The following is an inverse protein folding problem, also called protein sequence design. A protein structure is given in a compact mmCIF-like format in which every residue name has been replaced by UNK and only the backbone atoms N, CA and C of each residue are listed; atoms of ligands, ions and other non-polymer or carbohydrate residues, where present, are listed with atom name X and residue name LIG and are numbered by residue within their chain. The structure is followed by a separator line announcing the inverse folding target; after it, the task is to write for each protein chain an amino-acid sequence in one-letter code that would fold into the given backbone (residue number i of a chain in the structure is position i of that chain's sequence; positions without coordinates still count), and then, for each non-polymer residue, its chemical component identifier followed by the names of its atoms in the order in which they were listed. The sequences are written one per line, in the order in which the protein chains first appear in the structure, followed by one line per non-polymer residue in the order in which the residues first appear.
data_IF_539121217247
#
_entry.id   IF_539121217247
#
_cell.length_a   1.000
_cell.length_b   1.000
_cell.length_c   1.000
_cell.angle_alpha   90.00
_cell.angle_beta   90.00
_cell.angle_gamma   90.00
#
_symmetry.space_group_name_H-M   'P 1'
#
loop_
_entity.id
_entity.type
_entity.pdbx_description
1 polymer ?
#
# COMPACT_ATOMS: atom_id res chain seq x y z
N UNK A 1 -8.93 -31.84 -16.14
CA UNK A 1 -8.74 -31.09 -14.63
C UNK A 1 -7.43 -30.34 -14.31
N UNK A 2 -6.24 -31.01 -14.59
CA UNK A 2 -5.19 -30.82 -14.66
C UNK A 2 -4.87 -29.52 -15.39
N UNK A 3 -5.28 -29.44 -16.48
CA UNK A 3 -4.75 -27.90 -17.16
C UNK A 3 -5.05 -26.79 -16.23
N UNK A 4 -6.55 -26.56 -15.90
CA UNK A 4 -7.53 -25.63 -15.56
C UNK A 4 -6.06 -25.60 -13.99
N UNK A 5 -5.91 -26.72 -13.17
CA UNK A 5 -4.71 -26.78 -11.89
C UNK A 5 -3.66 -25.85 -12.24
N UNK A 6 -3.02 -26.16 -13.81
CA UNK A 6 -1.53 -25.74 -14.14
C UNK A 6 -1.86 -24.18 -14.49
N UNK A 7 -2.96 -23.54 -14.77
CA UNK A 7 -3.50 -22.00 -15.39
C UNK A 7 -3.12 -21.40 -13.79
N UNK A 8 -4.38 -22.07 -13.12
CA UNK A 8 -4.03 -21.12 -11.25
C UNK A 8 -2.74 -21.23 -10.76
N UNK A 9 -2.25 -22.33 -10.58
CA UNK A 9 -0.81 -22.17 -10.43
C UNK A 9 0.24 -21.03 -11.10
N UNK A 10 0.02 -21.12 -12.26
CA UNK A 10 0.49 -19.57 -12.78
C UNK A 10 0.68 -18.85 -12.71
N UNK A 11 -0.71 -18.16 -12.26
CA UNK A 11 -1.14 -16.98 -12.19
C UNK A 11 -1.05 -16.62 -10.54
N UNK A 12 -0.54 -17.49 -9.97
CA UNK A 12 -0.29 -17.07 -8.46
C UNK A 12 1.08 -17.14 -8.61
N UNK A 13 1.92 -17.61 -9.09
CA UNK A 13 3.29 -17.57 -9.36
C UNK A 13 3.87 -16.22 -9.58
N UNK A 14 2.86 -15.88 -10.70
CA UNK A 14 3.42 -14.50 -11.53
C UNK A 14 2.80 -13.44 -10.29
N UNK A 15 1.37 -13.87 -9.76
CA UNK A 15 1.16 -12.44 -8.47
C UNK A 15 2.20 -12.24 -7.43
N UNK A 16 2.80 -13.98 -7.21
CA UNK A 16 3.79 -13.72 -6.04
C UNK A 16 4.99 -13.15 -6.13
N UNK A 17 5.59 -12.99 -7.73
CA UNK A 17 6.81 -12.57 -8.56
C UNK A 17 6.58 -11.18 -8.90
N UNK A 18 5.38 -10.52 -8.78
CA UNK A 18 5.21 -9.31 -9.64
C UNK A 18 5.32 -8.12 -8.03
N UNK A 19 4.23 -9.23 -6.94
CA UNK A 19 4.32 -8.44 -5.49
C UNK A 19 5.52 -8.12 -5.22
N UNK A 20 6.08 -9.32 -4.55
CA UNK A 20 7.72 -9.13 -4.46
C UNK A 20 8.59 -8.43 -4.87
N UNK A 21 8.65 -8.39 -6.24
CA UNK A 21 9.43 -7.10 -6.68
C UNK A 21 9.07 -5.62 -6.70
N UNK A 22 7.48 -5.85 -6.20
CA UNK A 22 7.18 -4.28 -6.00
C UNK A 22 7.12 -4.09 -4.35
N UNK A 23 7.40 -5.27 -3.43
CA UNK A 23 7.62 -5.07 -2.08
C UNK A 23 8.50 -4.72 -1.56
N UNK A 24 10.07 -5.03 -2.65
CA UNK A 24 11.41 -5.02 -3.04
C UNK A 24 11.40 -3.42 -3.44
N UNK A 25 10.96 -2.07 -3.74
CA UNK A 25 11.12 -1.15 -4.30
C UNK A 25 11.31 -0.41 -3.21
N UNK A 26 12.19 0.25 -3.44
CA UNK A 26 12.89 1.27 -1.96
C UNK A 26 11.98 2.09 -2.14
N UNK A 27 11.20 3.21 -2.93
CA UNK A 27 10.30 3.87 -3.56
C UNK A 27 9.04 3.41 -2.33
N UNK A 28 8.71 2.11 -2.10
CA UNK A 28 7.29 1.49 -1.98
C UNK A 28 7.88 1.27 -0.30
N UNK A 29 9.20 1.18 0.02
CA UNK A 29 9.75 0.83 0.97
C UNK A 29 9.38 2.04 2.33
N UNK A 30 9.79 2.94 1.73
CA UNK A 30 10.17 4.61 2.37
C UNK A 30 8.51 5.21 2.44
N UNK A 31 7.80 5.14 1.08
CA UNK A 31 6.53 5.75 1.07
C UNK A 31 5.57 5.10 2.03
N UNK A 32 5.89 3.80 2.21
CA UNK A 32 4.96 2.97 3.22
C UNK A 32 5.34 3.08 4.60
N UNK A 33 7.06 3.31 5.03
CA UNK A 33 7.37 4.19 6.28
C UNK A 33 6.78 5.36 6.32
N UNK A 34 6.70 6.46 5.60
CA UNK A 34 6.16 7.84 5.72
C UNK A 34 4.60 7.60 5.78
N UNK A 35 3.77 7.07 5.60
CA UNK A 35 2.05 7.00 5.22
C UNK A 35 2.27 6.20 7.28
N UNK A 36 3.01 4.94 7.53
CA UNK A 36 2.87 4.69 8.67
C UNK A 36 3.13 5.89 9.63
N UNK A 37 4.19 6.72 9.77
CA UNK A 37 4.54 7.09 10.76
C UNK A 37 3.88 8.54 11.23
N UNK A 38 3.12 8.97 9.83
CA UNK A 38 2.01 9.94 9.51
C UNK A 38 1.13 9.29 10.20
N UNK A 39 0.38 8.22 10.05
CA UNK A 39 -0.75 8.02 10.38
C UNK A 39 -1.06 7.54 12.07
N UNK A 40 0.27 7.31 12.26
CA UNK A 40 0.35 6.78 14.02
C UNK A 40 0.74 7.88 14.93
N UNK A 41 1.32 8.97 14.35
CA UNK A 41 2.35 10.07 14.68
C UNK A 41 1.10 11.52 14.72
N UNK A 42 0.51 11.41 14.04
CA UNK A 42 -0.14 13.09 13.43
C UNK A 42 -1.94 13.00 14.31
N UNK A 43 -2.19 13.74 15.30
CA UNK A 43 -3.61 13.88 15.66
C UNK A 43 -4.61 14.39 14.76
N UNK A 44 -4.33 15.11 13.44
CA UNK A 44 -5.51 15.30 12.77
C UNK A 44 -4.73 14.49 11.60
N UNK A 45 -5.53 13.46 10.77
CA UNK A 45 -5.20 13.37 9.55
C UNK A 45 -5.95 14.04 8.45
N UNK A 46 -4.81 13.88 7.00
CA UNK A 46 -5.54 15.27 5.91
C UNK A 46 -4.90 14.46 4.99
N UNK A 47 -6.32 13.79 4.18
CA UNK A 47 -6.01 13.20 2.79
C UNK A 47 -4.88 14.40 1.79
N UNK A 48 -5.07 15.32 2.18
CA UNK A 48 -3.56 15.74 1.25
C UNK A 48 -2.68 15.93 1.52
N UNK A 49 -1.98 15.61 3.32
CA UNK A 49 -0.63 15.79 3.72
C UNK A 49 -0.28 14.38 3.23
N UNK A 50 -1.35 12.91 3.18
CA UNK A 50 -1.26 11.84 2.40
C UNK A 50 -0.85 11.80 1.07
N UNK A 51 -1.26 12.72 0.12
CA UNK A 51 -0.63 13.01 -1.13
C UNK A 51 0.17 13.76 -1.07
N UNK A 52 0.33 14.69 -0.67
CA UNK A 52 1.80 15.03 -0.44
C UNK A 52 3.34 14.32 -0.47
N UNK A 53 2.55 12.98 0.45
CA UNK A 53 3.80 11.91 0.77
C UNK A 53 3.76 10.83 -0.12
N UNK A 54 2.55 11.12 -0.95
CA UNK A 54 2.20 9.62 -2.02
C UNK A 54 3.22 10.78 -3.43
N UNK A 55 2.84 11.70 -3.35
CA UNK A 55 3.89 12.94 -4.69
C UNK A 55 5.19 12.97 -4.55
N UNK A 56 5.65 12.21 -3.41
CA UNK A 56 7.21 12.68 -3.04
C UNK A 56 7.63 11.40 -3.07
N UNK A 57 7.35 9.99 -2.49
CA UNK A 57 7.83 8.79 -2.84
C UNK A 57 6.95 7.88 -3.98
N UNK A 58 6.06 7.69 -4.02
CA UNK A 58 5.10 7.19 -5.44
C UNK A 58 4.97 7.96 -6.84
N UNK A 59 5.36 7.48 -7.67
CA UNK A 59 5.48 8.06 -8.87
C UNK A 59 4.57 8.11 -9.92
N UNK A 60 3.54 7.57 -9.43
CA UNK A 60 1.98 7.04 -10.01
C UNK A 60 0.63 6.68 -9.32
N UNK A 61 -0.47 6.75 -9.54
CA UNK A 61 -1.76 6.38 -8.70
C UNK A 61 -1.61 5.11 -8.33
N UNK A 62 -1.09 3.89 -9.56
CA UNK A 62 -1.16 2.92 -9.19
C UNK A 62 -0.30 2.30 -8.41
N UNK A 63 1.01 2.79 -8.25
CA UNK A 63 2.11 2.56 -6.87
C UNK A 63 1.27 2.97 -5.91
N UNK A 64 0.72 4.53 -5.70
CA UNK A 64 -0.19 4.56 -4.09
C UNK A 64 -1.16 3.87 -3.74
N UNK A 65 -1.80 2.94 -4.69
CA UNK A 65 -2.99 2.03 -4.36
C UNK A 65 -2.21 0.69 -4.18
N UNK A 66 -1.02 0.53 -4.78
CA UNK A 66 -0.41 -0.46 -4.14
C UNK A 66 0.18 -0.20 -2.44
N UNK A 67 0.29 0.94 -2.40
CA UNK A 67 1.08 1.32 -0.87
C UNK A 67 -0.13 1.54 0.25
N UNK A 68 -1.32 1.76 -0.22
CA UNK A 68 -2.24 1.33 0.38
C UNK A 68 -2.39 0.11 0.86
N UNK A 69 -2.48 -1.32 -0.05
CA UNK A 69 -2.64 -2.53 0.12
C UNK A 69 -1.75 -2.80 1.18
N UNK A 70 -0.44 -2.25 1.17
CA UNK A 70 0.72 -2.85 2.25
C UNK A 70 0.65 -2.27 3.72
N UNK A 71 -0.22 -1.18 3.60
CA UNK A 71 0.06 -0.40 5.00
C UNK A 71 -0.54 -1.08 6.13
N UNK A 72 -1.79 -0.83 5.88
CA UNK A 72 -2.77 -1.91 6.77
C UNK A 72 -1.99 -3.08 6.92
N UNK A 73 -1.18 -4.13 6.84
CA UNK A 73 -0.60 -5.24 6.90
C UNK A 73 1.00 -4.76 7.63
N UNK A 74 1.48 -3.92 7.39
CA UNK A 74 2.67 -3.31 7.60
C UNK A 74 1.93 -2.66 9.65
N UNK A 75 1.25 -2.66 9.55
CA UNK A 75 0.79 -1.65 10.84
C UNK A 75 0.51 -2.73 11.77
N UNK A 76 -0.94 -4.12 10.84
CA UNK A 76 -0.80 -5.19 12.06
C UNK A 76 0.44 -6.15 12.50
N UNK A 77 1.44 -5.97 12.03
CA UNK A 77 2.55 -6.69 11.90
C UNK A 77 3.59 -5.78 12.98
N UNK A 78 3.15 -4.29 12.86
CA UNK A 78 3.85 -3.75 13.90
C UNK A 78 3.15 -3.98 15.59
N UNK A 79 2.12 -3.91 15.46
CA UNK A 79 1.38 -4.31 17.03
C UNK A 79 0.38 -4.02 16.91
N UNK A 80 -0.25 -2.96 16.19
CA UNK A 80 -1.18 -1.99 16.36
C UNK A 80 -2.86 -2.87 15.72
N UNK A 81 -3.79 -2.70 16.15
CA UNK A 81 -5.16 -3.45 16.13
C UNK A 81 -5.46 -3.47 14.52
N UNK A 82 -6.16 -4.43 14.08
CA UNK A 82 -6.70 -4.57 12.94
C UNK A 82 -7.39 -4.12 12.58
N UNK A 83 -8.22 -3.15 13.60
CA UNK A 83 -9.81 -2.43 13.25
C UNK A 83 -8.98 -1.17 12.68
N UNK A 84 -8.04 -0.71 13.74
CA UNK A 84 -7.25 0.81 13.22
C UNK A 84 -6.75 0.66 12.20
N UNK A 85 -5.73 0.01 12.34
CA UNK A 85 -4.91 -0.52 10.58
C UNK A 85 -5.80 -0.46 9.79
N UNK A 86 -7.34 -1.14 9.88
CA UNK A 86 -7.80 -1.15 8.00
C UNK A 86 -8.60 0.09 8.71
N UNK A 87 -8.86 1.23 9.61
CA UNK A 87 -9.62 1.95 9.22
C UNK A 87 -9.05 3.42 8.59
N UNK A 88 -7.72 3.34 8.28
CA UNK A 88 -7.27 3.98 7.30
C UNK A 88 -7.02 3.92 6.12
N UNK A 89 -7.81 3.17 5.25
CA UNK A 89 -7.77 2.79 4.28
C UNK A 89 -8.22 3.57 3.14
N UNK A 90 -9.78 4.31 3.76
CA UNK A 90 -10.39 4.89 3.00
C UNK A 90 -9.71 6.45 2.51
N UNK A 91 -9.24 6.95 3.44
CA UNK A 91 -8.51 8.05 3.80
C UNK A 91 -7.56 7.73 2.48
N UNK A 92 -6.54 7.16 2.55
CA UNK A 92 -5.38 7.18 1.95
C UNK A 92 -5.83 6.28 0.72
N UNK A 93 -7.06 6.02 0.13
CA UNK A 93 -7.56 6.04 -1.03
C UNK A 93 -7.84 6.95 -2.03
N UNK A 94 -8.68 8.18 -0.94
CA UNK A 94 -8.60 9.44 -1.29
C UNK A 94 -7.86 10.09 -1.57
N UNK A 95 -6.42 9.80 -0.69
CA UNK A 95 -5.20 10.95 -0.98
C UNK A 95 -4.73 10.23 -2.36
N UNK A 96 -4.94 8.88 -2.48
CA UNK A 96 -4.30 8.36 -3.82
C UNK A 96 -5.05 8.57 -4.93
N UNK A 97 -5.94 8.96 -4.63
CA UNK A 97 -6.97 10.11 -5.91
C UNK A 97 -6.18 11.37 -6.45
N UNK A 98 -6.24 12.06 -5.53
CA UNK A 98 -5.61 13.57 -5.66
C UNK A 98 -4.15 13.36 -6.51
N UNK A 99 -3.43 12.46 -6.77
CA UNK A 99 -2.07 12.28 -7.32
C UNK A 99 -2.56 11.62 -9.14
N UNK A 100 -1.16 12.27 -10.00
CA UNK A 100 -1.58 11.87 -11.26
C UNK A 100 -1.43 10.57 -11.72
N UNK A 101 -2.01 9.63 -12.41
CA UNK A 101 -2.23 8.35 -13.44
C UNK A 101 -1.15 7.60 -13.08
#
# INVERSE_FOLDING_TARGET
MWIVGGIILGVVAWYLLRNGKRNGDPLNRKCSAEICEYLTGSDQLSASDIAEIFMRNARYRTQARHIVSMVPAILIKAGYPREQSTSFVPIMYQAAALIPE
#
